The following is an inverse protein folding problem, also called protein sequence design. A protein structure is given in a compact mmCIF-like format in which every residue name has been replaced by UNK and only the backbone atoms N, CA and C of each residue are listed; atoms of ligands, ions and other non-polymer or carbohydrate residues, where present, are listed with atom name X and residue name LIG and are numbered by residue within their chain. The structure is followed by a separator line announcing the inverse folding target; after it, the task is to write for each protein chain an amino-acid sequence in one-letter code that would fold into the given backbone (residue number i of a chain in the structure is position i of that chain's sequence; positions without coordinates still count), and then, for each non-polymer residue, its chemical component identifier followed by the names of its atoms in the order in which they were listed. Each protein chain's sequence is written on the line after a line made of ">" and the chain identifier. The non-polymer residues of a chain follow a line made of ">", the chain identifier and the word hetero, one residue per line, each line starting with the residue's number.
data_IF_304173071063
#
_entry.id   IF_304173071063
#
_cell.length_a   1.000
_cell.length_b   1.000
_cell.length_c   1.000
_cell.angle_alpha   90.00
_cell.angle_beta   90.00
_cell.angle_gamma   90.00
#
_symmetry.space_group_name_H-M   'P 1'
#
loop_
_entity.id
_entity.type
_entity.pdbx_description
1 polymer ?
#
# COMPACT_ATOMS: atom_id res chain seq x y z
N UNK A 1 -1.59 3.91 21.44
CA UNK A 1 -2.45 3.15 20.04
C UNK A 1 -1.54 1.54 19.73
N UNK A 2 -2.42 0.71 20.10
CA UNK A 2 -1.55 -0.87 19.11
C UNK A 2 -1.63 -0.32 17.97
N UNK A 3 0.10 -0.46 17.67
CA UNK A 3 0.29 -0.55 16.13
C UNK A 3 -0.14 -1.74 15.59
N UNK A 4 -1.28 -0.86 14.46
CA UNK A 4 -2.37 -1.61 13.54
C UNK A 4 -1.35 -2.83 12.58
N UNK A 5 -1.87 -3.81 12.08
CA UNK A 5 -0.64 -4.86 11.36
C UNK A 5 0.12 -4.28 10.30
N UNK A 6 0.84 -4.79 10.42
CA UNK A 6 2.29 -4.40 9.26
C UNK A 6 2.16 -4.92 8.00
N UNK A 7 1.76 -4.94 6.86
CA UNK A 7 1.96 -5.73 5.80
C UNK A 7 3.52 -6.35 5.14
N UNK A 8 3.46 -7.24 5.99
CA UNK A 8 4.42 -8.22 5.66
C UNK A 8 4.82 -9.27 4.74
N UNK A 9 3.61 -9.54 4.13
CA UNK A 9 3.05 -10.86 3.50
C UNK A 9 2.38 -10.25 2.01
N UNK A 10 1.53 -11.09 1.54
CA UNK A 10 0.69 -10.98 0.37
C UNK A 10 -0.88 -11.17 1.26
N UNK A 11 -1.67 -10.09 1.85
CA UNK A 11 -2.60 -9.86 2.31
C UNK A 11 -3.98 -10.88 1.58
N UNK A 12 -4.52 -11.76 1.96
CA UNK A 12 -5.51 -12.62 1.17
C UNK A 12 -7.14 -11.97 0.70
N UNK A 13 -7.76 -12.10 0.09
CA UNK A 13 -8.86 -11.77 -0.35
C UNK A 13 -9.77 -12.05 0.71
N UNK A 14 -10.63 -11.32 1.40
CA UNK A 14 -11.67 -11.58 2.33
C UNK A 14 -12.62 -12.92 1.76
N UNK A 15 -12.93 -12.81 0.60
CA UNK A 15 -13.64 -13.83 -0.30
C UNK A 15 -12.96 -14.49 -0.69
N UNK A 16 -13.02 -16.11 -1.02
CA UNK A 16 -12.94 -17.07 -2.01
C UNK A 16 -12.68 -16.49 -3.19
N UNK A 17 -11.68 -16.58 -3.95
CA UNK A 17 -11.36 -16.06 -5.01
C UNK A 17 -11.52 -16.47 -6.31
N UNK A 18 -12.28 -16.88 -7.60
CA UNK A 18 -11.92 -17.60 -9.17
C UNK A 18 -11.35 -16.88 -9.87
N UNK A 19 -11.06 -17.22 -11.21
CA UNK A 19 -10.55 -17.27 -12.43
C UNK A 19 -11.63 -17.20 -12.91
N UNK A 20 -12.48 -15.88 -14.05
CA UNK A 20 -13.37 -16.18 -14.48
C UNK A 20 -12.43 -15.60 -16.01
N UNK A 21 -12.82 -16.28 -17.24
CA UNK A 21 -12.21 -16.48 -18.29
C UNK A 21 -13.21 -15.54 -19.13
N UNK A 22 -13.14 -14.07 -18.90
CA UNK A 22 -13.81 -12.85 -19.24
C UNK A 22 -12.85 -12.03 -18.77
N UNK A 23 -13.25 -10.64 -20.00
CA UNK A 23 -12.60 -9.64 -20.08
C UNK A 23 -11.75 -8.80 -18.91
N UNK A 24 -10.74 -8.33 -18.40
CA UNK A 24 -10.38 -8.28 -17.23
C UNK A 24 -10.86 -6.26 -16.99
N UNK A 25 -11.89 -6.41 -15.84
CA UNK A 25 -12.70 -4.79 -15.87
C UNK A 25 -10.98 -3.93 -15.22
N UNK A 26 -9.73 -4.74 -14.90
CA UNK A 26 -8.83 -3.71 -14.49
C UNK A 26 -7.45 -4.13 -14.97
N UNK A 27 -7.71 -4.44 -16.01
CA UNK A 27 -6.57 -4.47 -17.45
C UNK A 27 -6.86 -4.59 -18.18
N UNK A 28 -6.70 -3.11 -19.38
CA UNK A 28 -6.70 -3.14 -20.68
C UNK A 28 -5.92 -4.72 -21.36
N UNK A 29 -6.94 -5.03 -22.46
CA UNK A 29 -6.65 -6.47 -23.40
C UNK A 29 -5.65 -8.12 -22.24
N UNK A 30 -6.36 -8.03 -20.71
CA UNK A 30 -6.39 -9.39 -20.35
C UNK A 30 -7.84 -9.99 -19.97
N UNK A 31 -7.47 -11.42 -20.84
CA UNK A 31 -9.15 -11.96 -21.43
C UNK A 31 -9.43 -12.75 -20.06
N UNK A 32 -9.03 -12.33 -19.10
CA UNK A 32 -9.25 -13.46 -17.65
C UNK A 32 -9.28 -12.03 -16.27
N UNK A 33 -10.63 -12.71 -15.78
CA UNK A 33 -10.44 -11.77 -13.98
C UNK A 33 -10.48 -12.31 -12.91
N UNK A 34 -9.63 -12.27 -12.25
CA UNK A 34 -10.26 -13.01 -10.77
C UNK A 34 -10.95 -11.84 -9.88
N UNK A 35 -12.03 -12.85 -9.65
CA UNK A 35 -13.55 -11.97 -8.67
C UNK A 35 -13.59 -12.59 -7.47
N UNK A 36 -14.09 -11.79 -6.88
CA UNK A 36 -14.43 -12.77 -5.27
C UNK A 36 -16.12 -13.55 -5.42
N UNK A 37 -16.01 -14.76 -4.96
CA UNK A 37 -17.04 -15.65 -4.70
C UNK A 37 -18.38 -15.32 -3.72
N UNK A 38 -19.14 -15.62 -3.41
CA UNK A 38 -19.78 -15.56 -2.55
C UNK A 38 -19.42 -16.18 -0.83
N UNK A 39 -18.34 -17.05 -0.99
CA UNK A 39 -17.86 -17.33 0.34
C UNK A 39 -17.14 -16.92 0.62
N UNK A 40 -16.75 -16.43 1.79
CA UNK A 40 -15.93 -15.90 2.78
C UNK A 40 -14.84 -17.03 3.13
N UNK A 41 -13.53 -16.12 3.23
CA UNK A 41 -12.46 -16.84 2.79
C UNK A 41 -12.15 -17.49 4.42
N UNK A 42 -11.52 -19.33 4.24
CA UNK A 42 -11.47 -19.35 5.94
C UNK A 42 -10.56 -18.87 6.73
N UNK A 43 -9.49 -18.39 6.30
CA UNK A 43 -8.35 -17.19 6.67
C UNK A 43 -8.88 -16.24 7.48
N UNK A 44 -9.97 -15.80 6.68
CA UNK A 44 -10.46 -14.63 7.27
C UNK A 44 -11.64 -14.71 8.44
N UNK A 45 -12.01 -16.08 8.49
CA UNK A 45 -13.05 -16.26 9.74
C UNK A 45 -12.23 -16.91 10.71
N UNK A 46 -11.16 -17.63 10.58
CA UNK A 46 -10.42 -17.87 11.26
C UNK A 46 -9.41 -16.89 12.17
N UNK A 47 -9.70 -16.03 11.66
CA UNK A 47 -9.12 -14.11 12.12
C UNK A 47 -10.16 -13.05 12.78
N UNK A 48 -11.22 -14.31 13.21
CA UNK A 48 -12.36 -13.27 13.54
C UNK A 48 -12.42 -12.00 12.87
N UNK A 49 -12.96 -12.40 11.93
CA UNK A 49 -13.17 -10.74 10.50
C UNK A 49 -14.16 -9.68 10.98
N UNK A 50 -15.13 -9.95 11.84
CA UNK A 50 -16.57 -9.52 12.80
C UNK A 50 -15.75 -8.69 13.92
N UNK A 51 -15.21 -8.94 14.51
CA UNK A 51 -14.40 -7.93 15.08
C UNK A 51 -13.13 -7.18 15.00
N UNK A 52 -12.67 -7.22 13.47
CA UNK A 52 -11.99 -6.47 12.86
C UNK A 52 -11.96 -5.26 12.93
N UNK A 53 -10.68 -4.25 12.78
CA UNK A 53 -11.18 -2.99 12.60
C UNK A 53 -10.41 -2.38 10.63
N UNK A 54 -11.64 -2.02 10.08
CA UNK A 54 -11.49 -1.67 8.84
C UNK A 54 -10.77 -0.44 8.43
N UNK A 55 -10.24 -0.56 7.82
CA UNK A 55 -9.47 0.79 7.22
C UNK A 55 -9.41 0.81 5.52
N UNK A 56 -9.35 1.68 4.85
CA UNK A 56 -8.81 1.98 3.75
C UNK A 56 -8.03 1.44 2.76
N UNK A 57 -8.04 0.45 2.01
CA UNK A 57 -7.18 0.22 1.10
C UNK A 57 -6.46 1.30 0.31
N UNK A 58 -5.51 1.70 0.51
CA UNK A 58 -5.03 3.37 -0.23
C UNK A 58 -4.09 2.24 -1.73
N UNK A 59 -4.72 2.71 -2.84
CA UNK A 59 -3.38 2.55 -4.10
C UNK A 59 -2.45 3.29 -4.12
N UNK A 60 -1.18 2.75 -3.27
CA UNK A 60 0.23 3.44 -3.55
C UNK A 60 0.73 2.58 -3.44
N UNK A 61 2.00 2.67 -3.47
CA UNK A 61 3.08 1.50 -3.65
C UNK A 61 3.87 1.00 -1.97
N UNK A 62 3.65 -0.19 -1.88
CA UNK A 62 4.33 -0.17 -0.66
C UNK A 62 5.69 0.06 0.47
N UNK A 63 5.99 0.90 1.33
CA UNK A 63 7.04 1.08 2.02
C UNK A 63 7.47 0.70 3.47
N UNK A 64 8.28 0.40 4.14
CA UNK A 64 8.82 0.53 5.36
C UNK A 64 9.53 1.10 5.87
N UNK A 65 9.79 1.13 7.27
CA UNK A 65 10.74 2.22 7.50
C UNK A 65 11.44 1.26 8.92
N UNK A 66 12.58 1.12 8.55
CA UNK A 66 13.66 -0.01 9.07
C UNK A 66 15.03 0.44 9.64
N UNK A 67 15.73 -0.18 10.11
CA UNK A 67 17.48 0.36 11.13
C UNK A 67 18.27 -0.17 8.73
N UNK A 68 18.95 0.70 8.68
CA UNK A 68 19.86 0.54 7.63
C UNK A 68 21.27 1.43 7.51
N UNK A 69 22.08 0.97 7.85
CA UNK A 69 23.71 1.76 8.12
C UNK A 69 23.35 2.79 9.61
N UNK A 70 22.80 2.08 10.46
CA UNK A 70 22.73 2.49 11.78
C UNK A 70 21.76 3.01 12.25
N UNK A 71 20.82 3.96 11.73
CA UNK A 71 19.69 5.14 11.25
C UNK A 71 18.26 4.46 10.91
N UNK A 72 17.49 5.11 11.09
CA UNK A 72 15.93 5.23 10.49
C UNK A 72 16.13 5.58 8.94
N UNK A 73 15.48 4.14 8.23
CA UNK A 73 15.47 4.81 6.47
C UNK A 73 14.19 3.47 6.12
N UNK A 74 13.99 4.55 5.18
CA UNK A 74 12.86 4.61 4.42
C UNK A 74 13.63 3.20 3.43
N UNK A 75 12.48 2.12 3.21
CA UNK A 75 12.93 0.57 2.34
C UNK A 75 11.32 0.68 1.68
N UNK A 76 11.80 0.08 0.41
CA UNK A 76 10.95 -0.18 -0.74
C UNK A 76 10.48 -1.59 -0.92
N UNK A 77 8.99 -1.58 -1.21
CA UNK A 77 8.77 -3.15 -1.26
C UNK A 77 9.39 -3.39 -2.49
N UNK A 78 9.90 -4.70 -2.36
CA UNK A 78 10.75 -5.60 -3.60
C UNK A 78 10.68 -7.08 -3.08
N UNK A 79 9.35 -7.98 -3.96
CA UNK A 79 8.79 -8.92 -3.95
C UNK A 79 10.39 -9.92 -5.18
N UNK A 80 11.12 -10.33 -4.40
CA UNK A 80 11.98 -11.44 -5.27
C UNK A 80 10.93 -12.42 -6.14
N UNK A 81 11.27 -12.22 -7.61
CA UNK A 81 10.32 -12.99 -8.56
C UNK A 81 11.02 -14.38 -8.91
N UNK A 82 9.67 -15.04 -9.27
CA UNK A 82 10.36 -15.98 -9.85
C UNK A 82 10.93 -15.97 -11.62
N UNK A 83 11.66 -16.69 -11.79
CA UNK A 83 11.99 -16.43 -13.57
C UNK A 83 11.23 -17.12 -14.42
N UNK A 84 11.55 -17.14 -15.75
CA UNK A 84 10.43 -17.00 -16.71
C UNK A 84 10.22 -18.77 -16.58
N UNK A 85 11.19 -18.91 -16.23
CA UNK A 85 11.30 -20.94 -16.96
C UNK A 85 10.02 -21.52 -15.48
N UNK A 86 10.31 -21.00 -14.06
CA UNK A 86 9.65 -21.28 -13.06
C UNK A 86 8.43 -21.07 -12.95
N UNK A 87 7.94 -19.72 -13.62
CA UNK A 87 6.89 -19.45 -13.98
C UNK A 87 5.86 -20.10 -14.71
N UNK A 88 6.78 -20.54 -16.11
CA UNK A 88 6.18 -21.15 -16.88
C UNK A 88 5.57 -22.77 -16.14
N UNK A 89 6.23 -23.08 -15.75
CA UNK A 89 6.55 -24.39 -14.81
C UNK A 89 5.67 -24.89 -14.02
N UNK A 90 4.94 -23.48 -12.82
CA UNK A 90 4.63 -23.41 -11.83
C UNK A 90 2.87 -23.38 -12.85
N UNK A 91 2.71 -22.92 -13.95
CA UNK A 91 1.62 -22.55 -14.47
C UNK A 91 1.08 -23.65 -15.37
N UNK A 92 1.93 -24.47 -15.52
CA UNK A 92 1.62 -25.58 -16.26
C UNK A 92 0.76 -26.71 -15.14
N UNK A 93 1.76 -26.80 -13.90
CA UNK A 93 1.34 -27.30 -12.87
C UNK A 93 0.10 -26.92 -12.27
N UNK A 94 -0.43 -25.89 -12.43
CA UNK A 94 -1.52 -25.19 -11.78
C UNK A 94 -2.96 -25.83 -12.57
N UNK A 95 -2.46 -25.42 -13.98
CA UNK A 95 -3.47 -26.02 -15.13
C UNK A 95 -3.97 -27.27 -15.03
N UNK A 96 -2.82 -28.30 -14.64
CA UNK A 96 -2.49 -29.64 -14.84
C UNK A 96 -3.57 -30.56 -13.34
N UNK A 97 -3.35 -29.90 -12.60
CA UNK A 97 -3.67 -29.89 -11.18
C UNK A 97 -5.06 -29.23 -10.43
N UNK A 98 -5.42 -28.08 -11.27
CA UNK A 98 -6.48 -27.23 -10.76
C UNK A 98 -5.88 -26.65 -9.21
N UNK A 99 -4.33 -26.70 -9.10
CA UNK A 99 -4.51 -26.37 -7.68
C UNK A 99 -2.82 -26.37 -7.72
N UNK A 100 -2.59 -24.71 -6.32
CA UNK A 100 -0.91 -24.54 -6.50
C UNK A 100 -0.11 -25.92 -4.97
N UNK A 101 -1.15 -26.94 -4.76
CA UNK A 101 -0.49 -27.55 -3.71
C UNK A 101 -0.04 -29.02 -4.23
N UNK A 102 1.70 -28.91 -3.56
CA UNK A 102 2.39 -29.78 -4.05
C UNK A 102 3.49 -29.71 -4.88
N UNK A 103 3.22 -28.20 -5.84
CA UNK A 103 4.33 -27.62 -6.25
C UNK A 103 5.56 -27.46 -5.75
N UNK A 104 6.89 -27.96 -5.52
CA UNK A 104 8.25 -27.91 -5.01
C UNK A 104 8.90 -26.97 -5.89
N UNK A 105 9.25 -25.85 -5.15
CA UNK A 105 10.16 -24.29 -5.66
C UNK A 105 10.92 -25.06 -5.67
N UNK A 106 12.36 -24.56 -5.97
CA UNK A 106 13.62 -24.58 -5.62
C UNK A 106 13.83 -22.88 -6.07
N UNK A 107 13.97 -22.02 -4.30
CA UNK A 107 14.32 -21.00 -4.50
C UNK A 107 15.63 -20.86 -5.22
N UNK A 108 16.63 -21.35 -5.21
CA UNK A 108 18.44 -20.93 -5.63
C UNK A 108 18.16 -20.89 -7.27
N UNK A 109 17.34 -22.19 -7.81
CA UNK A 109 17.08 -22.18 -9.11
C UNK A 109 15.94 -20.94 -9.65
N UNK A 110 14.86 -20.99 -8.94
CA UNK A 110 13.16 -20.75 -9.74
C UNK A 110 13.49 -19.32 -10.12
N UNK A 111 14.29 -18.50 -8.66
CA UNK A 111 14.23 -17.28 -8.21
C UNK A 111 15.42 -16.39 -8.88
N UNK A 112 14.90 -14.84 -9.23
CA UNK A 112 15.60 -14.17 -9.65
C UNK A 112 16.61 -13.71 -8.61
N UNK A 113 17.95 -13.34 -8.96
CA UNK A 113 18.69 -12.56 -7.87
C UNK A 113 18.25 -10.96 -7.21
N UNK A 114 18.37 -10.55 -6.05
CA UNK A 114 17.80 -9.44 -5.05
C UNK A 114 19.54 -9.10 -4.94
N UNK A 115 19.29 -7.84 -5.23
CA UNK A 115 20.75 -6.88 -4.38
C UNK A 115 20.74 -7.54 -2.93
N UNK A 116 22.41 -7.30 -2.45
CA UNK A 116 22.97 -7.44 -1.17
C UNK A 116 22.24 -7.00 0.06
N UNK A 117 21.62 -5.46 -0.41
CA UNK A 117 20.84 -4.88 0.95
C UNK A 117 19.46 -5.31 1.37
N UNK A 118 19.01 -6.55 0.05
CA UNK A 118 17.83 -6.51 0.08
C UNK A 118 17.43 -7.79 1.65
N UNK A 119 16.43 -7.65 1.76
CA UNK A 119 16.00 -8.16 3.27
C UNK A 119 14.92 -8.70 3.21
N UNK A 120 14.11 -10.18 3.77
CA UNK A 120 12.82 -10.27 3.71
C UNK A 120 11.88 -9.82 4.59
N UNK A 121 10.40 -9.84 4.18
CA UNK A 121 9.62 -8.83 4.91
C UNK A 121 9.58 -10.15 6.08
N UNK A 122 9.29 -9.60 7.21
CA UNK A 122 9.50 -10.18 8.92
C UNK A 122 8.24 -11.55 8.64
N UNK A 123 7.27 -11.48 8.20
CA UNK A 123 6.57 -13.11 7.99
C UNK A 123 6.79 -13.38 7.14
N UNK A 124 8.31 -13.48 6.22
CA UNK A 124 8.14 -14.72 5.12
C UNK A 124 8.57 -15.69 5.90
N UNK A 125 8.46 -16.73 5.52
CA UNK A 125 8.45 -18.22 6.25
C UNK A 125 10.20 -18.97 5.87
N UNK A 126 11.02 -19.23 6.45
CA UNK A 126 12.18 -19.94 6.32
C UNK A 126 12.26 -21.09 6.15
N UNK A 127 13.51 -21.78 5.74
CA UNK A 127 13.37 -23.24 5.52
C UNK A 127 15.38 -23.17 5.50
N UNK A 128 15.87 -23.73 6.49
CA UNK A 128 17.23 -23.70 6.48
C UNK A 128 18.09 -22.36 7.15
N UNK A 129 17.17 -21.68 7.17
CA UNK A 129 17.92 -19.80 7.79
C UNK A 129 17.60 -19.08 6.20
N UNK A 130 16.81 -19.63 5.10
CA UNK A 130 16.88 -18.87 4.16
C UNK A 130 15.13 -18.96 3.82
N UNK A 131 15.13 -17.94 3.15
CA UNK A 131 13.51 -17.19 2.92
C UNK A 131 12.77 -18.06 2.02
N UNK A 132 11.71 -18.98 2.01
CA UNK A 132 10.97 -19.44 1.11
C UNK A 132 9.77 -19.09 0.81
N UNK A 133 9.21 -19.20 -0.73
CA UNK A 133 7.96 -18.67 -1.32
C UNK A 133 6.83 -18.95 -0.40
N UNK A 134 6.06 -18.40 -0.43
CA UNK A 134 4.33 -18.83 -0.57
C UNK A 134 3.84 -19.97 -0.76
N UNK A 135 2.77 -20.30 -0.84
CA UNK A 135 1.80 -21.23 -1.91
C UNK A 135 1.84 -20.68 -3.78
N UNK A 136 1.93 -19.61 -4.16
CA UNK A 136 1.68 -18.82 -4.97
C UNK A 136 3.55 -18.21 -6.07
N UNK A 137 4.30 -19.02 -5.38
CA UNK A 137 5.56 -18.12 -5.20
C UNK A 137 6.20 -17.26 -5.00
N UNK A 138 5.67 -16.22 -4.13
CA UNK A 138 6.04 -14.80 -3.71
C UNK A 138 7.15 -14.97 -2.30
N UNK A 139 7.57 -14.17 -2.65
CA UNK A 139 9.26 -13.99 -1.49
C UNK A 139 9.20 -12.46 -1.24
N UNK A 140 7.74 -11.86 -0.21
CA UNK A 140 8.09 -10.24 0.14
C UNK A 140 9.24 -9.77 0.71
N UNK A 141 9.80 -8.92 0.49
CA UNK A 141 11.15 -7.99 0.60
C UNK A 141 11.14 -6.22 0.65
N UNK A 142 12.06 -6.17 1.06
CA UNK A 142 12.12 -4.95 1.18
C UNK A 142 13.78 -3.97 0.85
N UNK A 143 14.12 -3.33 -0.18
CA UNK A 143 15.02 -2.54 -0.39
C UNK A 143 15.64 -1.40 0.19
N UNK A 144 16.47 -0.53 0.95
CA UNK A 144 16.59 0.79 1.34
C UNK A 144 16.34 1.94 -0.24
N UNK A 145 15.60 2.73 0.35
CA UNK A 145 15.81 3.99 -0.88
C UNK A 145 16.95 4.43 -0.69
N UNK A 146 17.70 4.18 -1.39
CA UNK A 146 19.14 5.16 -1.79
C UNK A 146 19.02 6.49 -2.60
N UNK A 147 19.55 7.59 -2.44
CA UNK A 147 19.08 8.71 -2.96
C UNK A 147 19.40 8.27 -4.79
N UNK A 148 20.66 8.11 -5.38
CA UNK A 148 20.96 7.86 -6.80
C UNK A 148 20.25 6.75 -7.00
N UNK A 149 18.95 5.95 -6.10
CA UNK A 149 18.35 4.74 -7.40
C UNK A 149 17.51 5.60 -7.56
N UNK A 150 17.12 6.09 -9.06
CA UNK A 150 16.17 5.97 -10.26
C UNK A 150 15.07 5.09 -9.90
N UNK A 151 15.24 3.78 -9.64
CA UNK A 151 13.89 3.52 -9.31
C UNK A 151 12.84 3.47 -8.20
N UNK A 152 13.58 4.21 -7.41
CA UNK A 152 12.72 4.93 -6.11
C UNK A 152 12.91 6.22 -5.85
N UNK A 153 13.04 6.97 -7.16
CA UNK A 153 12.91 8.77 -6.61
C UNK A 153 11.84 9.00 -6.19
N UNK A 154 10.85 8.66 -6.29
CA UNK A 154 9.52 8.94 -5.56
C UNK A 154 9.30 8.55 -4.35
N UNK A 155 9.70 7.86 -3.88
CA UNK A 155 10.15 7.39 -2.65
C UNK A 155 11.42 8.17 -1.98
N UNK A 156 12.07 8.65 -2.84
CA UNK A 156 13.31 9.81 -2.36
C UNK A 156 12.54 11.02 -1.60
N UNK A 157 11.79 11.20 -2.56
CA UNK A 157 10.83 12.81 -2.60
C UNK A 157 10.63 13.22 -1.25
N UNK A 158 9.75 12.13 -0.45
CA UNK A 158 9.21 11.68 0.56
C UNK A 158 10.10 12.10 1.91
N UNK A 159 11.05 11.98 1.95
CA UNK A 159 11.99 11.65 2.82
C UNK A 159 13.17 12.45 2.69
N UNK A 160 13.82 12.76 3.90
CA UNK A 160 15.08 13.64 4.37
C UNK A 160 15.95 12.94 4.97
N UNK A 161 16.67 11.62 4.64
CA UNK A 161 17.94 10.94 5.26
C UNK A 161 19.24 12.23 6.07
N UNK A 162 19.01 12.52 5.68
CA UNK A 162 20.11 13.52 6.67
C UNK A 162 19.07 14.33 7.25
N UNK A 163 18.33 14.76 7.61
CA UNK A 163 17.37 15.42 8.81
C UNK A 163 16.67 13.87 9.68
N UNK A 164 16.62 13.10 9.02
CA UNK A 164 16.15 11.84 9.38
C UNK A 164 14.49 12.05 9.46
N UNK A 165 13.88 12.89 8.41
CA UNK A 165 12.46 13.13 8.43
C UNK A 165 12.26 12.95 7.46
N UNK A 166 10.39 12.25 7.73
CA UNK A 166 9.55 12.19 6.02
C UNK A 166 8.29 12.62 6.14
N UNK A 167 7.91 13.15 5.24
CA UNK A 167 6.39 13.90 4.59
C UNK A 167 5.70 12.80 4.89
N UNK A 168 4.22 13.02 5.70
CA UNK A 168 3.52 12.49 5.84
C UNK A 168 2.04 12.87 5.48
N UNK A 169 1.21 12.21 4.75
CA UNK A 169 -0.49 12.21 4.96
C UNK A 169 -0.92 11.44 5.80
N UNK A 170 -1.63 11.86 6.97
CA UNK A 170 -2.46 11.15 7.75
C UNK A 170 -4.14 12.09 8.02
N UNK A 171 -5.03 11.04 9.32
CA UNK A 171 -5.65 12.16 9.57
C UNK A 171 -4.99 12.89 10.95
N UNK A 172 -6.34 14.03 11.42
CA UNK A 172 -5.48 14.98 12.42
C UNK A 172 -6.04 14.60 13.17
N UNK A 173 -4.88 14.84 14.68
CA UNK A 173 -5.69 14.13 15.82
C UNK A 173 -6.20 14.58 16.67
N UNK A 174 -6.60 15.89 16.00
CA UNK A 174 -8.08 16.74 16.60
C UNK A 174 -9.37 16.87 15.83
N UNK A 175 -9.45 16.22 14.12
CA UNK A 175 -10.43 15.78 13.71
C UNK A 175 -10.33 14.45 12.89
N UNK A 176 -10.78 13.64 13.03
CA UNK A 176 -10.24 12.46 12.02
C UNK A 176 -11.36 12.46 10.56
N UNK A 177 -12.02 13.10 10.36
CA UNK A 177 -12.56 14.19 9.50
C UNK A 177 -11.14 14.63 8.12
N UNK A 178 -10.86 15.72 8.72
CA UNK A 178 -9.58 16.67 8.65
C UNK A 178 -8.54 15.70 7.68
N UNK A 179 -7.37 15.60 7.20
CA UNK A 179 -6.38 15.29 6.50
C UNK A 179 -5.54 16.03 7.28
N UNK A 180 -4.14 15.99 7.86
CA UNK A 180 -3.11 16.71 7.79
C UNK A 180 -2.11 15.98 6.79
N UNK A 181 -1.23 17.25 6.40
CA UNK A 181 0.46 17.04 5.81
C UNK A 181 0.99 17.46 6.87
N UNK A 182 2.30 16.70 7.24
CA UNK A 182 3.04 17.05 8.30
C UNK A 182 4.30 16.58 8.04
N UNK A 183 5.31 17.11 8.28
CA UNK A 183 7.07 16.74 8.39
C UNK A 183 7.40 15.86 9.81
N UNK A 184 7.56 14.36 9.70
CA UNK A 184 7.64 13.79 11.21
C UNK A 184 9.00 13.12 11.05
N UNK A 185 9.54 12.84 12.35
CA UNK A 185 11.05 11.96 12.27
C UNK A 185 10.54 10.46 11.21
N UNK A 186 11.50 9.93 10.87
CA UNK A 186 11.72 8.40 10.46
C UNK A 186 11.85 7.55 11.55
N UNK A 187 11.93 8.33 12.72
CA UNK A 187 11.98 7.04 14.29
C UNK A 187 10.61 6.80 14.31
N UNK A 188 9.77 7.74 14.37
CA UNK A 188 8.17 7.52 14.95
C UNK A 188 7.55 6.39 13.63
N UNK A 189 8.07 6.66 12.70
CA UNK A 189 7.41 5.82 11.76
C UNK A 189 8.09 3.90 12.02
N UNK A 190 9.23 3.76 12.51
CA UNK A 190 10.01 2.86 13.14
C UNK A 190 9.35 1.58 13.06
N UNK A 191 9.69 0.41 12.06
CA UNK A 191 9.08 -0.94 12.07
C UNK A 191 7.28 -0.95 11.38
N UNK A 192 6.79 0.51 10.95
CA UNK A 192 5.56 0.21 10.27
C UNK A 192 5.97 0.52 8.50
N UNK A 193 4.90 -0.22 8.09
CA UNK A 193 4.52 -0.41 6.55
C UNK A 193 4.13 1.29 5.76
N UNK A 194 3.61 1.56 5.08
CA UNK A 194 3.37 2.33 4.78
C UNK A 194 2.89 2.76 3.35
N UNK A 195 1.92 3.09 2.60
CA UNK A 195 1.82 3.78 1.18
C UNK A 195 2.52 4.72 0.70
N UNK A 196 2.97 4.66 -0.12
CA UNK A 196 3.55 5.74 -0.84
C UNK A 196 2.47 6.07 -1.74
N UNK A 197 2.22 7.22 -2.09
CA UNK A 197 0.89 7.79 -2.53
C UNK A 197 1.40 9.07 -3.47
N UNK A 198 0.65 9.39 -4.35
CA UNK A 198 0.97 10.75 -5.22
C UNK A 198 1.22 10.57 -6.98
N UNK A 199 1.62 11.58 -7.24
CA UNK A 199 1.32 11.86 -8.63
C UNK A 199 1.74 10.91 -9.75
N UNK A 200 3.02 10.16 -9.47
CA UNK A 200 3.75 9.24 -10.39
C UNK A 200 3.49 7.68 -9.46
N UNK A 201 1.93 7.92 -8.65
CA UNK A 201 2.06 6.25 -8.05
C UNK A 201 0.89 5.99 -8.85
N UNK A 202 0.77 5.06 -9.47
CA UNK A 202 -0.22 3.44 -9.61
C UNK A 202 -1.59 4.81 -10.28
N UNK A 203 -1.03 5.68 -11.42
CA UNK A 203 -2.03 6.75 -11.86
C UNK A 203 -2.72 7.56 -11.59
N UNK A 204 -1.84 7.84 -10.22
CA UNK A 204 -3.17 9.50 -9.26
C UNK A 204 -4.32 9.17 -9.21
N UNK A 205 -4.86 7.92 -8.75
CA UNK A 205 -6.12 7.62 -8.29
C UNK A 205 -6.54 9.12 -7.29
N UNK A 206 -5.85 9.37 -6.62
CA UNK A 206 -6.15 10.46 -5.81
C UNK A 206 -6.10 11.44 -5.94
N UNK A 207 -5.82 12.43 -7.45
CA UNK A 207 -5.48 13.30 -7.73
C UNK A 207 -4.39 14.51 -7.29
N UNK A 208 -3.59 13.72 -6.89
CA UNK A 208 -2.29 14.70 -6.23
C UNK A 208 -1.39 15.27 -7.03
N UNK A 209 -1.17 16.67 -7.22
CA UNK A 209 -0.10 17.35 -7.95
C UNK A 209 -0.47 17.28 -9.22
N UNK A 210 0.38 17.57 -9.73
CA UNK A 210 0.60 17.18 -11.34
C UNK A 210 1.79 17.09 -12.24
N UNK A 211 2.17 16.83 -13.45
CA UNK A 211 3.47 16.42 -14.05
C UNK A 211 4.29 17.48 -13.78
N UNK A 212 4.00 18.72 -13.79
CA UNK A 212 4.77 19.97 -13.82
C UNK A 212 5.13 19.85 -12.54
N UNK A 213 4.69 19.96 -11.31
CA UNK A 213 4.74 19.39 -9.95
C UNK A 213 4.54 18.73 -9.29
N UNK A 214 4.90 17.46 -9.49
CA UNK A 214 4.76 16.32 -8.71
C UNK A 214 4.55 16.34 -7.46
N UNK A 215 3.64 15.86 -6.20
CA UNK A 215 3.41 15.55 -5.35
C UNK A 215 2.98 14.51 -4.25
N UNK A 216 4.04 13.92 -3.42
CA UNK A 216 3.76 12.69 -3.26
C UNK A 216 3.97 12.49 -1.41
N UNK A 217 3.29 11.69 -0.95
CA UNK A 217 2.87 11.49 0.25
C UNK A 217 3.04 10.08 1.25
N UNK A 218 4.02 9.85 2.54
CA UNK A 218 3.31 8.92 2.62
C UNK A 218 2.62 8.20 3.37
N UNK A 219 1.50 7.83 3.44
CA UNK A 219 0.34 7.20 5.04
C UNK A 219 0.58 6.20 5.28
N UNK A 220 0.28 5.75 6.46
CA UNK A 220 0.78 4.92 7.37
C UNK A 220 -0.32 3.67 7.34
N UNK A 221 -0.08 2.75 6.96
CA UNK A 221 -0.78 1.58 6.66
C UNK A 221 -1.62 1.48 7.83
N UNK A 222 -3.18 1.25 7.98
CA UNK A 222 -4.20 1.04 8.72
C UNK A 222 -4.44 2.57 9.58
N UNK A 223 -4.04 3.71 9.20
CA UNK A 223 -4.51 5.20 9.55
C UNK A 223 -5.60 5.60 8.96
N UNK A 224 -6.37 5.31 8.05
CA UNK A 224 -7.47 5.99 7.34
C UNK A 224 -8.72 4.91 7.56
N UNK A 225 -9.06 5.41 8.95
CA UNK A 225 -9.93 4.17 9.04
C UNK A 225 -11.73 4.30 8.53
N UNK A 226 -12.49 3.09 8.19
CA UNK A 226 -13.87 2.91 7.47
C UNK A 226 -14.90 3.29 9.00
N UNK A 227 -15.35 4.24 9.26
CA UNK A 227 -16.56 4.20 10.32
C UNK A 227 -17.75 3.45 9.82
N UNK A 228 -18.01 3.69 8.28
CA UNK A 228 -19.44 2.86 8.59
C UNK A 228 -18.94 1.51 7.42
N UNK A 229 -18.51 0.48 8.15
CA UNK A 229 -18.03 -0.56 6.90
C UNK A 229 -19.48 -1.07 6.91
N UNK A 230 -20.13 -1.88 5.85
CA UNK A 230 -20.84 -3.05 5.32
C UNK A 230 -20.52 -3.78 6.20
N UNK A 231 -20.93 -5.34 6.49
CA UNK A 231 -20.94 -6.61 7.22
C UNK A 231 -20.31 -7.05 5.46
N UNK A 232 -19.60 -8.15 6.51
CA UNK A 232 -18.73 -9.15 5.33
C UNK A 232 -19.51 -9.75 4.67
N UNK A 233 -20.59 -9.08 3.71
CA UNK A 233 -21.27 -9.96 2.56
C UNK A 233 -21.07 -9.57 1.43
N UNK A 234 -20.91 -10.17 0.42
CA UNK A 234 -20.72 -9.62 -0.62
C UNK A 234 -21.43 -9.16 -1.57
N UNK A 235 -22.52 -9.10 -1.74
CA UNK A 235 -23.93 -8.21 -1.84
C UNK A 235 -23.48 -6.91 -1.26
N UNK A 236 -24.00 -6.94 0.08
CA UNK A 236 -23.65 -5.48 0.86
C UNK A 236 -22.26 -4.63 0.82
N UNK A 237 -21.20 -5.60 0.39
CA UNK A 237 -20.17 -4.97 0.46
C UNK A 237 -20.85 -4.30 -1.18
N UNK A 238 -20.73 -4.67 -1.98
CA UNK A 238 -20.91 -4.41 -3.96
C UNK A 238 -22.05 -3.08 -3.52
N UNK A 239 -22.80 -3.62 -3.00
CA UNK A 239 -23.94 -1.81 -2.97
C UNK A 239 -22.93 -1.00 -1.99
N UNK A 240 -22.53 -1.26 -1.24
CA UNK A 240 -21.42 0.19 -0.15
C UNK A 240 -20.21 0.89 -1.15
N UNK A 241 -19.67 -0.15 -1.76
CA UNK A 241 -18.86 0.19 -2.94
C UNK A 241 -19.84 1.40 -4.09
N UNK A 242 -20.58 1.04 -4.56
CA UNK A 242 -21.19 1.47 -5.56
C UNK A 242 -21.70 2.85 -4.96
N UNK A 243 -22.39 2.72 -4.00
CA UNK A 243 -23.80 3.69 -3.55
C UNK A 243 -23.39 4.51 -2.30
N UNK A 244 -22.42 4.23 -1.35
CA UNK A 244 -21.91 5.27 -0.50
C UNK A 244 -20.29 6.01 -0.85
N UNK A 245 -20.63 7.35 -0.26
CA UNK A 245 -19.62 8.23 -0.52
C UNK A 245 -18.43 7.81 0.12
N UNK A 246 -18.12 7.19 1.34
CA UNK A 246 -17.27 6.24 1.88
C UNK A 246 -16.71 5.71 1.21
N UNK A 247 -17.64 4.78 0.25
CA UNK A 247 -17.37 3.84 -0.62
C UNK A 247 -16.80 3.97 -1.73
N UNK A 248 -16.27 5.11 -2.27
CA UNK A 248 -15.51 5.50 -3.06
C UNK A 248 -13.72 5.38 -3.24
N UNK A 249 -13.67 4.57 -2.74
CA UNK A 249 -12.18 3.55 -2.41
C UNK A 249 -11.77 2.69 -2.72
N UNK A 250 -10.28 2.32 -3.28
CA UNK A 250 -9.52 1.05 -4.30
C UNK A 250 -10.67 -0.30 -3.10
N UNK A 251 -10.47 -0.40 -1.64
CA UNK A 251 -10.72 -1.37 -1.28
C UNK A 251 -10.73 -1.25 0.32
N UNK A 252 -10.68 -2.00 1.16
CA UNK A 252 -10.87 -2.28 2.32
C UNK A 252 -9.85 -3.07 3.02
N UNK A 253 -9.18 -2.86 4.13
CA UNK A 253 -8.25 -3.60 5.00
C UNK A 253 -8.77 -4.01 6.16
N UNK A 254 -9.06 -5.19 6.39
CA UNK A 254 -9.40 -5.39 8.00
C UNK A 254 -8.46 -6.01 8.76
N UNK A 255 -8.20 -5.13 9.95
CA UNK A 255 -7.03 -5.55 11.08
C UNK A 255 -7.70 -6.29 11.79
N UNK A 256 -7.13 -7.54 11.98
CA UNK A 256 -7.75 -8.63 12.79
C UNK A 256 -6.98 -8.35 14.47
N UNK A 257 -7.36 -8.95 15.16
CA UNK A 257 -6.90 -8.95 16.90
C UNK A 257 -5.47 -9.88 16.48
N UNK A 258 -5.45 -10.70 15.88
CA UNK A 258 -4.42 -11.88 16.11
C UNK A 258 -3.70 -11.11 15.57
N UNK A 259 -3.59 -9.95 13.94
CA UNK A 259 -2.37 -9.65 13.85
C UNK A 259 -2.47 -9.53 12.24
N UNK A 260 -3.90 -11.04 11.77
CA UNK A 260 -4.18 -11.11 10.14
C UNK A 260 -4.25 -10.09 9.69
N UNK A 261 -3.92 -9.85 8.43
CA UNK A 261 -4.26 -8.80 7.69
C UNK A 261 -5.11 -9.49 6.45
N UNK A 262 -6.96 -8.70 6.36
CA UNK A 262 -7.97 -9.68 5.18
C UNK A 262 -7.92 -8.33 4.78
N UNK A 263 -8.17 -8.52 3.04
CA UNK A 263 -8.37 -7.44 2.51
C UNK A 263 -9.61 -7.53 1.30
N UNK A 264 -10.39 -6.25 0.97
CA UNK A 264 -11.26 -6.48 -0.09
C UNK A 264 -10.66 -5.50 -1.15
N UNK A 265 -10.44 -6.15 -2.99
CA UNK A 265 -10.57 -4.36 -3.71
C UNK A 265 -11.61 -4.55 -4.07
N UNK A 266 -12.17 -3.40 -5.04
CA UNK A 266 -13.19 -2.81 -5.95
C UNK A 266 -13.11 -4.22 -7.29
N UNK A 267 -12.15 -4.07 -7.75
CA UNK A 267 -11.69 -5.29 -8.74
C UNK A 267 -12.49 -6.79 -8.78
N UNK A 268 -12.30 -7.52 -7.25
CA UNK A 268 -12.87 -8.31 -7.02
C UNK A 268 -14.03 -8.74 -6.85
N UNK A 269 -14.80 -7.45 -6.90
CA UNK A 269 -16.00 -7.33 -6.76
C UNK A 269 -16.61 -6.75 -8.32
N UNK A 270 -15.83 -7.39 -9.52
CA UNK A 270 -16.45 -6.78 -10.55
C UNK A 270 -16.67 -5.35 -10.66
N UNK A 271 -16.12 -4.13 -9.98
CA UNK A 271 -16.09 -2.80 -10.04
C UNK A 271 -15.13 -2.30 -10.51
N UNK A 272 -14.96 -1.30 -10.78
CA UNK A 272 -13.88 -0.63 -11.64
C UNK A 272 -12.98 0.28 -10.49
N UNK A 273 -12.15 0.73 -10.81
CA UNK A 273 -11.15 1.51 -10.08
C UNK A 273 -10.06 2.21 -10.64
N UNK A 274 -9.57 3.72 -10.81
CA UNK A 274 -10.23 4.60 -9.63
C UNK A 274 -11.63 4.85 -10.45
N UNK A 275 -12.69 5.39 -9.40
CA UNK A 275 -13.05 6.31 -9.43
C UNK A 275 -13.36 7.91 -9.84
N UNK A 276 -14.05 8.63 -10.10
CA UNK A 276 -13.79 9.99 -10.77
C UNK A 276 -13.45 10.78 -9.33
N UNK A 277 -14.07 10.61 -8.41
CA UNK A 277 -13.74 11.29 -7.59
C UNK A 277 -14.05 10.36 -5.88
N UNK A 278 -12.67 9.98 -5.78
CA UNK A 278 -12.02 8.98 -4.39
C UNK A 278 -12.61 9.85 -3.38
N UNK A 279 -13.19 9.17 -1.99
CA UNK A 279 -13.16 9.75 -0.76
C UNK A 279 -12.09 9.89 -0.07
N UNK A 280 -10.75 9.42 -0.17
CA UNK A 280 -9.41 10.06 -0.11
C UNK A 280 -9.39 11.32 -0.08
N UNK A 281 -9.14 11.23 -1.54
CA UNK A 281 -8.78 12.51 -2.53
C UNK A 281 -9.69 13.86 -2.16
N UNK A 282 -11.23 13.41 -2.19
CA UNK A 282 -12.19 14.59 -1.85
C UNK A 282 -11.93 15.04 0.03
N UNK A 283 -10.99 14.40 0.90
CA UNK A 283 -11.26 14.73 2.34
C UNK A 283 -10.12 16.13 2.54
N UNK A 284 -11.29 17.12 3.15
CA UNK A 284 -9.93 18.45 3.80
C UNK A 284 -8.96 18.59 3.97
N UNK A 285 -8.05 19.32 4.13
CA UNK A 285 -6.73 18.56 4.64
C UNK A 285 -6.20 20.15 5.20
N UNK A 286 -5.22 20.04 6.07
CA UNK A 286 -4.64 20.85 6.80
C UNK A 286 -3.01 20.88 6.76
N UNK A 287 -2.35 21.93 5.75
CA UNK A 287 -0.63 21.91 5.76
C UNK A 287 0.00 22.32 7.30
N UNK A 288 0.62 21.71 7.93
CA UNK A 288 1.75 21.58 9.22
C UNK A 288 2.89 20.91 9.53
N UNK A 289 3.44 21.47 7.77
CA UNK A 289 4.77 21.65 7.98
C UNK A 289 5.55 22.99 8.94
N UNK A 290 5.55 22.82 9.76
CA UNK A 290 6.36 24.08 10.69
C UNK A 290 7.28 23.59 11.31
N UNK A 291 8.41 24.33 11.00
CA UNK A 291 10.03 23.92 10.98
C UNK A 291 10.62 25.60 10.96
N UNK A 292 11.83 26.08 11.09
CA UNK A 292 12.28 27.65 10.41
C UNK A 292 12.50 27.47 9.17
N UNK A 293 12.30 28.36 7.99
CA UNK A 293 12.53 27.77 6.62
C UNK A 293 14.22 28.17 6.83
N UNK A 294 15.10 28.59 7.30
CA UNK A 294 16.35 28.86 7.67
C UNK A 294 17.10 27.51 7.04
N UNK A 295 16.81 26.08 8.16
CA UNK A 295 17.02 24.96 8.52
C UNK A 295 17.08 24.00 6.87
N UNK A 296 16.08 24.27 5.88
CA UNK A 296 15.42 23.86 5.20
C UNK A 296 16.06 24.20 3.50
N UNK A 297 16.79 25.43 3.55
CA UNK A 297 17.20 25.69 2.50
C UNK A 297 17.76 24.48 1.46
N UNK A 298 18.78 23.76 1.61
CA UNK A 298 19.22 22.50 1.04
C UNK A 298 18.39 21.09 0.84
N UNK A 299 17.48 21.31 1.30
CA UNK A 299 16.26 20.10 1.43
C UNK A 299 15.10 19.59 0.82
N UNK A 300 15.09 19.14 -0.61
CA UNK A 300 14.41 18.56 -1.35
C UNK A 300 13.10 19.13 -1.81
N UNK A 301 12.65 19.82 -2.98
CA UNK A 301 11.84 20.49 -3.46
C UNK A 301 10.37 20.97 -2.75
N UNK A 302 9.44 19.17 -2.30
CA UNK A 302 8.70 18.93 -1.45
C UNK A 302 8.25 19.62 -0.59
N UNK A 303 9.57 19.22 0.38
CA UNK A 303 9.53 19.73 1.99
C UNK A 303 9.78 21.40 2.12
N UNK A 304 10.42 21.77 1.30
CA UNK A 304 10.52 23.47 1.25
C UNK A 304 9.23 23.74 0.39
N UNK A 305 8.82 23.31 -0.53
CA UNK A 305 6.77 23.95 -1.40
C UNK A 305 6.53 23.91 0.27
N UNK A 306 6.14 22.87 0.92
CA UNK A 306 4.64 22.65 1.55
C UNK A 306 5.16 23.40 3.19
N UNK A 307 6.53 23.89 3.35
CA UNK A 307 6.74 24.86 4.25
C UNK A 307 6.05 26.00 3.91
N UNK A 308 6.21 26.74 3.12
CA UNK A 308 5.58 28.02 2.35
C UNK A 308 4.56 27.81 2.66
N UNK A 309 3.75 26.95 2.65
CA UNK A 309 2.44 27.07 2.50
C UNK A 309 1.74 26.49 3.56
N UNK A 310 2.75 26.58 4.94
CA UNK A 310 2.19 26.11 6.42
C UNK A 310 1.03 27.09 6.87
N UNK A 311 0.06 25.97 7.22
CA UNK A 311 -1.33 26.79 7.87
C UNK A 311 -1.99 26.74 7.06
N UNK A 312 -1.88 26.20 5.52
CA UNK A 312 -2.93 26.59 4.90
C UNK A 312 -4.39 25.95 4.97
N UNK A 313 -5.37 25.71 4.96
CA UNK A 313 -6.40 24.57 4.69
C UNK A 313 -7.29 24.40 3.34
N UNK A 314 -7.29 23.46 2.66
CA UNK A 314 -7.93 22.95 1.78
C UNK A 314 -9.11 22.41 1.67
N UNK A 315 -10.06 22.77 0.95
CA UNK A 315 -11.31 22.09 0.72
C UNK A 315 -11.20 20.44 0.63
N UNK A 316 -10.38 19.99 -0.43
CA UNK A 316 -9.83 19.11 -1.04
C UNK A 316 -8.08 18.97 -0.99
N UNK A 317 -7.88 17.47 -0.82
CA UNK A 317 -6.39 17.51 -0.93
C UNK A 317 -5.29 17.39 -2.37
N UNK A 318 -6.77 16.72 -3.34
CA UNK A 318 -6.70 17.85 -4.95
C UNK A 318 -6.59 18.83 -4.69
N UNK A 319 -6.81 19.55 -4.14
CA UNK A 319 -7.07 21.59 -4.43
C UNK A 319 -5.62 21.62 -3.61
N UNK A 320 -4.67 21.32 -3.66
CA UNK A 320 -3.49 21.72 -3.34
C UNK A 320 -2.37 22.14 -4.70
N UNK A 321 -2.24 22.89 -4.53
CA UNK A 321 -1.31 23.90 -5.84
C UNK A 321 0.04 24.72 -4.80
N UNK A 322 1.10 24.48 -5.28
CA UNK A 322 2.65 24.53 -5.01
C UNK A 322 2.83 25.76 -5.98
N UNK A 323 2.67 27.13 -5.70
CA UNK A 323 3.01 28.10 -6.31
C UNK A 323 5.00 28.31 -6.12
N UNK A 324 5.45 28.41 -7.67
CA UNK A 324 6.48 28.47 -7.68
C UNK A 324 7.22 29.50 -6.87
#
# INVERSE_FOLDING_TARGET
>A
MRRLGSVQQKIPCVFVTEVKEEPSRKRDRQQFQVVATENVNPVALEADIDCALPTEKLDGTCCYVTVYKGQPYLWARLDRKANKQAEKRFKKYQHSHRSCKGFTWNVEEDFKPVPETWIPAHRVKHHGGHPVPDEHGHIPGWVPVEQDNKQYCWHSSVVDHEAGMALVLRPSAEDEDLLEIAVVPLSDLMEQTLELVGTNINGNPYGLGSKKQPVHFLVSHGSVRIRTPPPVDLHQLCSWFQESPEGRVEGIVWHCNDGTLIKVHRHHLGLRWPEQETYFGERPVVIRVGGTAEEHNNRKDLFTSFSRINGHCFSRIQDIQLDV
#
